data_IF_175234971565
#
_entry.id   IF_175234971565
#
_cell.length_a   1.000
_cell.length_b   1.000
_cell.length_c   1.000
_cell.angle_alpha   90.00
_cell.angle_beta   90.00
_cell.angle_gamma   90.00
#
_symmetry.space_group_name_H-M   'P 1'
#
loop_
_entity.id
_entity.type
_entity.pdbx_description
1 polymer ?
#
# COMPACT_ATOMS: atom_id res chain seq x y z
N UNK A 1 19.43 13.65 -18.98
CA UNK A 1 18.79 13.59 -17.76
C UNK A 1 16.81 13.28 -17.55
N UNK A 2 16.10 13.81 -18.69
CA UNK A 2 14.89 13.45 -18.54
C UNK A 2 14.49 12.43 -18.68
N UNK A 3 15.46 11.56 -20.01
CA UNK A 3 15.05 10.55 -20.74
C UNK A 3 15.19 9.19 -19.86
N UNK A 4 16.78 9.43 -19.04
CA UNK A 4 17.04 8.03 -18.16
C UNK A 4 16.41 7.97 -16.81
N UNK A 5 15.70 9.58 -17.07
CA UNK A 5 14.62 9.47 -15.14
C UNK A 5 13.39 8.32 -15.80
N UNK A 6 12.95 8.60 -17.21
CA UNK A 6 11.50 8.53 -17.91
C UNK A 6 11.77 6.27 -18.23
N UNK A 7 13.32 6.14 -18.34
CA UNK A 7 13.94 4.51 -18.52
C UNK A 7 13.16 3.80 -17.04
N UNK A 8 14.16 4.72 -15.74
CA UNK A 8 14.00 3.87 -14.72
C UNK A 8 12.58 3.70 -14.17
N UNK A 9 11.41 4.86 -14.32
CA UNK A 9 10.26 5.04 -13.81
C UNK A 9 9.24 3.78 -14.59
N UNK A 10 9.94 3.30 -15.80
CA UNK A 10 9.60 2.19 -16.78
C UNK A 10 9.85 0.80 -16.08
N UNK A 11 11.07 0.73 -15.10
CA UNK A 11 11.16 -0.15 -14.66
C UNK A 11 10.61 -0.79 -13.05
N UNK A 12 11.02 0.12 -12.23
CA UNK A 12 9.96 -0.23 -11.10
C UNK A 12 8.66 -1.12 -11.56
N UNK A 13 7.72 -0.05 -12.18
CA UNK A 13 6.67 -0.37 -12.83
C UNK A 13 6.56 -2.04 -13.62
N UNK A 14 7.45 -1.78 -14.09
CA UNK A 14 7.43 -3.15 -15.38
C UNK A 14 7.76 -4.17 -13.91
N UNK A 15 8.06 -4.25 -13.43
CA UNK A 15 8.65 -5.22 -12.23
C UNK A 15 8.04 -5.52 -11.51
N UNK A 16 7.04 -4.54 -11.04
CA UNK A 16 5.57 -5.06 -10.13
C UNK A 16 4.89 -5.31 -10.95
N UNK A 17 4.64 -4.83 -12.10
CA UNK A 17 3.75 -5.68 -13.27
C UNK A 17 3.53 -7.37 -13.50
N UNK A 18 5.30 -7.74 -13.35
CA UNK A 18 5.85 -9.03 -13.51
C UNK A 18 4.98 -9.95 -12.43
N UNK A 19 5.38 -9.22 -10.95
CA UNK A 19 4.34 -9.88 -9.86
C UNK A 19 3.13 -9.95 -9.73
N UNK A 20 2.62 -8.83 -10.16
CA UNK A 20 1.25 -8.61 -10.01
C UNK A 20 0.45 -8.23 -11.75
N UNK A 21 0.91 -9.09 -12.72
CA UNK A 21 0.48 -9.36 -13.90
C UNK A 21 -1.28 -9.01 -14.25
N UNK A 22 -2.32 -8.72 -13.37
CA UNK A 22 -3.97 -8.79 -13.49
C UNK A 22 -4.21 -7.99 -12.71
N UNK A 23 -5.34 -7.06 -12.87
CA UNK A 23 -5.78 -6.25 -11.98
C UNK A 23 -6.88 -6.95 -11.23
N UNK A 24 -6.92 -6.92 -10.02
CA UNK A 24 -7.91 -7.49 -8.99
C UNK A 24 -9.29 -7.38 -9.21
N UNK A 25 -9.83 -5.78 -9.48
CA UNK A 25 -10.65 -4.90 -9.93
C UNK A 25 -10.20 -4.03 -11.02
N UNK A 26 -11.40 -3.55 -11.23
CA UNK A 26 -11.56 -2.47 -12.30
C UNK A 26 -10.54 -1.03 -12.29
N UNK A 27 -10.80 -0.54 -10.37
CA UNK A 27 -10.36 0.28 -10.33
C UNK A 27 -9.23 0.00 -9.10
N UNK A 28 -8.85 -1.14 -9.59
CA UNK A 28 -7.33 -1.21 -9.12
C UNK A 28 -6.10 -0.62 -9.88
N UNK A 29 -5.48 0.22 -8.83
CA UNK A 29 -4.81 1.55 -8.89
C UNK A 29 -3.37 0.88 -8.33
N UNK A 30 -3.09 -0.48 -7.29
CA UNK A 30 -2.23 -0.36 -6.44
C UNK A 30 -0.53 -0.24 -6.98
N UNK A 31 -0.56 -0.95 -7.85
CA UNK A 31 0.74 -1.05 -8.73
C UNK A 31 0.93 0.91 -9.05
N UNK A 32 0.11 1.43 -9.43
CA UNK A 32 0.24 2.49 -9.72
C UNK A 32 0.52 3.38 -8.56
N UNK A 33 0.18 3.51 -7.88
CA UNK A 33 0.45 3.95 -6.04
C UNK A 33 1.81 3.41 -5.55
N UNK A 34 2.31 2.15 -5.57
CA UNK A 34 3.33 1.94 -4.88
C UNK A 34 4.78 2.52 -5.89
N UNK A 35 4.15 2.10 -7.23
CA UNK A 35 5.40 2.97 -8.50
C UNK A 35 5.82 4.36 -8.10
N UNK A 36 4.84 4.73 -8.24
CA UNK A 36 4.57 6.76 -7.76
C UNK A 36 5.87 6.80 -6.73
N UNK A 37 5.08 6.31 -5.46
CA UNK A 37 6.01 6.45 -4.41
C UNK A 37 7.14 6.07 -4.07
N UNK A 38 7.77 4.91 -4.48
CA UNK A 38 8.70 4.55 -4.55
C UNK A 38 9.63 5.31 -5.92
N UNK A 39 9.31 5.90 -7.22
CA UNK A 39 9.57 6.73 -7.69
C UNK A 39 10.57 8.14 -6.50
N UNK A 40 9.28 8.86 -6.02
CA UNK A 40 9.51 9.73 -5.01
C UNK A 40 10.62 9.54 -4.11
N UNK A 41 10.59 8.24 -3.92
CA UNK A 41 11.12 7.92 -2.40
C UNK A 41 12.96 7.54 -3.01
N UNK A 42 12.63 7.49 -4.72
CA UNK A 42 13.95 6.86 -4.81
C UNK A 42 15.20 8.52 -5.58
N UNK A 43 14.25 9.36 -5.88
CA UNK A 43 14.51 10.59 -6.17
C UNK A 43 15.25 11.34 -4.95
N UNK A 44 14.18 11.34 -3.66
CA UNK A 44 14.57 11.70 -2.62
C UNK A 44 15.47 11.07 -2.07
N UNK A 45 16.22 9.69 -1.85
CA UNK A 45 17.48 9.25 -1.67
C UNK A 45 18.27 9.32 -2.10
N UNK A 46 18.61 9.93 -4.04
CA UNK A 46 19.20 10.11 -4.44
C UNK A 46 19.54 11.82 -4.37
N UNK A 47 19.01 13.02 -4.03
CA UNK A 47 18.98 13.99 -3.99
C UNK A 47 19.73 14.09 -2.11
N UNK A 48 19.75 13.70 -1.34
CA UNK A 48 19.94 13.37 0.01
C UNK A 48 21.40 12.15 0.19
N UNK A 49 21.89 11.15 -0.32
CA UNK A 49 22.71 10.47 0.04
C UNK A 49 23.33 9.67 -1.24
N UNK A 50 22.94 10.87 -2.62
CA UNK A 50 23.82 10.47 -3.70
C UNK A 50 23.21 9.03 -4.72
N UNK A 51 24.18 9.22 -6.19
CA UNK A 51 23.61 8.23 -6.96
C UNK A 51 23.86 6.72 -6.59
N UNK A 52 25.16 6.59 -6.11
CA UNK A 52 25.32 5.41 -5.83
C UNK A 52 24.97 4.44 -4.92
N UNK A 53 24.18 5.11 -4.02
CA UNK A 53 23.10 4.80 -2.54
C UNK A 53 21.73 4.52 -3.32
N UNK A 54 21.32 5.38 -4.16
CA UNK A 54 20.43 5.09 -4.89
C UNK A 54 20.11 3.75 -6.00
N UNK A 55 21.04 3.58 -6.81
CA UNK A 55 21.84 2.28 -7.39
C UNK A 55 21.89 1.13 -6.39
N UNK A 56 22.64 1.26 -5.28
CA UNK A 56 22.43 -0.02 -4.44
C UNK A 56 21.14 -0.11 -4.19
N UNK A 57 20.25 0.80 -3.78
CA UNK A 57 18.88 -0.07 -3.33
C UNK A 57 17.96 -0.24 -4.45
N UNK A 58 18.57 0.10 -5.74
CA UNK A 58 17.33 -0.07 -7.20
C UNK A 58 17.97 -1.35 -6.77
N UNK A 59 18.95 -2.01 -7.00
CA UNK A 59 19.91 -3.39 -7.26
C UNK A 59 19.41 -4.38 -6.21
N UNK A 60 19.49 -3.66 -4.95
CA UNK A 60 18.51 -4.69 -4.08
C UNK A 60 17.56 -4.98 -4.01
N UNK A 61 16.83 -3.94 -4.53
CA UNK A 61 15.15 -4.12 -4.69
C UNK A 61 14.81 -5.02 -6.16
N UNK A 62 15.30 -5.17 -7.47
CA UNK A 62 15.56 -5.53 -7.95
C UNK A 62 15.93 -7.59 -8.39
N UNK A 63 16.64 -7.73 -7.16
CA UNK A 63 17.22 -8.87 -7.27
C UNK A 63 16.05 -9.46 -6.19
N UNK A 64 15.91 -8.40 -5.48
CA UNK A 64 14.91 -9.06 -4.25
C UNK A 64 13.20 -9.49 -5.05
N UNK A 65 12.72 -8.68 -6.05
CA UNK A 65 11.60 -9.15 -6.98
C UNK A 65 11.80 -9.96 -8.10
N UNK A 66 13.15 -10.56 -8.39
CA UNK A 66 13.50 -11.25 -9.22
C UNK A 66 13.46 -12.89 -8.53
N UNK A 67 14.16 -12.36 -7.21
CA UNK A 67 13.85 -13.76 -6.50
C UNK A 67 12.50 -13.91 -6.14
N UNK A 68 11.53 -12.89 -5.64
CA UNK A 68 10.10 -13.62 -5.73
C UNK A 68 9.43 -14.34 -7.06
N UNK A 69 9.74 -13.85 -8.17
CA UNK A 69 9.13 -14.62 -9.00
C UNK A 69 9.90 -15.59 -9.71
N UNK A 70 11.15 -15.87 -9.10
CA UNK A 70 12.16 -17.34 -9.76
C UNK A 70 12.12 -17.98 -8.61
N UNK A 71 12.40 -17.66 -7.33
CA UNK A 71 12.28 -18.17 -6.38
C UNK A 71 13.80 -19.00 -6.21
N UNK A 72 14.97 -18.61 -7.02
CA UNK A 72 16.50 -19.21 -7.16
C UNK A 72 17.20 -18.57 -6.44
N UNK A 73 17.67 -20.02 -5.46
CA UNK A 73 18.58 -19.51 -3.85
C UNK A 73 19.70 -18.55 -4.75
N UNK A 74 20.01 -18.93 -6.10
CA UNK A 74 21.70 -17.93 -6.47
C UNK A 74 21.57 -16.61 -6.02
N UNK A 75 19.98 -16.07 -6.94
CA UNK A 75 19.67 -14.59 -6.43
C UNK A 75 19.79 -14.09 -4.95
N UNK A 76 19.53 -15.08 -4.20
CA UNK A 76 19.59 -14.46 -2.50
C UNK A 76 20.89 -14.51 -1.90
N UNK A 77 22.12 -15.48 -3.07
CA UNK A 77 23.36 -15.24 -3.16
C UNK A 77 23.95 -14.16 -3.33
N UNK A 78 23.59 -13.47 -4.68
CA UNK A 78 23.92 -12.04 -5.03
C UNK A 78 23.69 -11.25 -4.18
N UNK A 79 22.05 -11.01 -3.93
CA UNK A 79 21.58 -10.07 -2.96
C UNK A 79 22.79 -10.12 -1.86
N UNK A 80 23.12 -10.87 -0.85
CA UNK A 80 23.54 -11.29 0.17
C UNK A 80 25.20 -10.42 0.00
N UNK A 81 26.08 -10.96 -1.27
CA UNK A 81 27.26 -10.02 -1.40
C UNK A 81 27.23 -8.94 -1.81
N UNK A 82 25.64 -8.34 -2.25
CA UNK A 82 25.62 -7.19 -2.32
C UNK A 82 25.56 -6.23 -0.73
N UNK A 83 24.35 -6.82 0.13
CA UNK A 83 24.32 -6.70 1.25
C UNK A 83 25.96 -6.76 2.13
N UNK A 84 26.88 -7.69 2.22
CA UNK A 84 28.24 -8.23 2.66
C UNK A 84 29.05 -7.29 2.35
N UNK A 85 28.87 -6.64 1.30
CA UNK A 85 29.87 -5.34 0.66
C UNK A 85 29.86 -4.15 1.21
N UNK A 86 28.86 -3.69 1.78
CA UNK A 86 28.22 -2.71 2.36
C UNK A 86 29.14 -2.04 3.16
N UNK A 87 29.41 -0.91 3.29
CA UNK A 87 30.07 -0.47 4.81
C UNK A 87 29.11 -0.24 5.92
N UNK A 88 29.22 -0.10 7.55
CA UNK A 88 28.47 0.11 8.52
C UNK A 88 27.36 1.31 7.89
N UNK A 89 27.89 2.44 7.17
CA UNK A 89 27.02 3.82 7.00
C UNK A 89 26.07 3.50 6.23
N UNK A 90 26.28 2.60 5.13
CA UNK A 90 25.31 1.98 3.81
C UNK A 90 24.28 1.40 4.14
N UNK A 91 25.14 0.56 4.84
CA UNK A 91 24.03 -0.93 5.97
C UNK A 91 22.75 -0.20 6.35
N UNK A 92 22.79 0.84 7.18
CA UNK A 92 21.56 1.65 7.99
C UNK A 92 21.02 2.12 6.80
N UNK A 93 21.52 3.01 5.80
CA UNK A 93 20.46 3.95 5.09
C UNK A 93 19.66 2.80 4.18
N UNK A 94 20.49 1.60 3.41
CA UNK A 94 19.74 0.92 2.50
C UNK A 94 18.60 -0.08 4.00
N UNK A 95 19.14 -0.49 5.02
CA UNK A 95 17.99 -0.91 5.51
C UNK A 95 16.96 -0.34 6.21
N UNK A 96 16.85 1.24 6.48
CA UNK A 96 16.02 2.14 6.54
C UNK A 96 15.34 2.57 5.17
N UNK A 97 15.90 2.58 4.16
CA UNK A 97 15.39 2.25 2.93
C UNK A 97 14.49 0.95 2.65
N UNK A 98 15.11 0.23 2.55
CA UNK A 98 13.69 -0.98 2.64
C UNK A 98 12.50 -0.59 3.87
N UNK A 99 12.82 -0.08 4.69
CA UNK A 99 11.66 -0.12 5.94
C UNK A 99 10.84 1.01 5.33
N UNK A 100 10.95 2.13 4.85
CA UNK A 100 10.34 2.92 4.13
C UNK A 100 9.75 2.82 3.15
N UNK A 101 10.08 2.61 2.14
CA UNK A 101 9.52 1.39 0.84
C UNK A 101 8.39 0.68 1.68
N UNK A 102 8.52 -0.38 2.35
CA UNK A 102 7.85 -0.85 3.01
C UNK A 102 6.70 -0.30 3.53
N UNK A 103 7.16 1.00 4.10
CA UNK A 103 5.95 1.70 4.52
C UNK A 103 5.09 2.36 3.70
N UNK A 104 5.73 3.04 3.09
CA UNK A 104 4.91 3.31 1.48
C UNK A 104 4.06 2.46 0.83
N UNK A 105 4.27 1.07 0.81
CA UNK A 105 3.91 0.26 0.13
C UNK A 105 2.53 0.02 0.77
N UNK A 106 2.34 -0.17 2.68
CA UNK A 106 1.50 -0.60 3.51
C UNK A 106 0.10 0.72 3.34
N UNK A 107 0.70 1.82 2.78
CA UNK A 107 -0.08 3.33 2.83
C UNK A 107 -0.64 3.45 1.42
N UNK A 108 -0.14 2.80 0.11
CA UNK A 108 -0.60 2.47 -0.90
C UNK A 108 -1.99 1.30 -1.18
N UNK A 109 -1.43 0.51 -0.24
CA UNK A 109 -2.55 -0.76 -0.07
C UNK A 109 -3.59 -0.12 0.80
N UNK A 110 -3.52 0.52 2.13
CA UNK A 110 -4.43 1.65 2.55
C UNK A 110 -5.52 2.54 2.29
N UNK A 111 -4.99 3.16 0.92
CA UNK A 111 -5.34 3.96 0.19
C UNK A 111 -6.22 2.81 -1.13
N UNK A 112 -5.50 1.98 -1.45
CA UNK A 112 -6.32 1.46 -2.37
C UNK A 112 -7.59 0.17 -1.66
N UNK A 113 -7.47 -0.38 -0.69
CA UNK A 113 -8.54 -0.45 0.31
C UNK A 113 -9.72 0.16 0.30
N UNK A 114 -9.55 1.40 1.03
CA UNK A 114 -10.20 2.44 1.37
C UNK A 114 -11.04 3.00 0.37
N UNK A 115 -10.51 2.78 -1.03
CA UNK A 115 -11.47 3.67 -1.83
C UNK A 115 -12.10 2.90 -2.85
N UNK A 116 -11.33 1.15 -2.41
CA UNK A 116 -12.19 0.39 -3.72
C UNK A 116 -13.66 0.01 -3.27
N UNK A 117 -14.33 -0.52 -4.48
CA UNK A 117 -15.58 0.00 -4.80
C UNK A 117 -15.94 -1.30 -4.36
N UNK A 118 -17.05 -1.47 -3.54
CA UNK A 118 -17.65 -2.54 -3.17
C UNK A 118 -18.28 -3.58 -4.23
N UNK A 119 -17.86 -5.18 -4.26
CA UNK A 119 -18.33 -5.60 -5.26
C UNK A 119 -19.80 -6.25 -4.66
N UNK A 120 -21.34 -5.60 -5.87
CA UNK A 120 -22.46 -6.19 -5.18
C UNK A 120 -22.56 -7.74 -5.81
N UNK A 121 -21.80 -8.49 -6.54
CA UNK A 121 -22.40 -9.89 -6.82
C UNK A 121 -21.65 -10.54 -5.74
N UNK A 122 -22.60 -11.09 -4.87
CA UNK A 122 -22.26 -11.71 -3.55
C UNK A 122 -22.84 -13.19 -3.97
N UNK A 123 -21.96 -14.49 -3.47
CA UNK A 123 -22.50 -15.94 -3.20
C UNK A 123 -23.60 -15.71 -2.88
N UNK A 124 -24.22 -15.14 -2.02
CA UNK A 124 -25.58 -15.08 -0.65
C UNK A 124 -25.31 -16.19 0.01
N UNK A 125 -23.78 -16.40 0.84
CA UNK A 125 -23.43 -17.46 1.64
C UNK A 125 -22.46 -17.12 2.44
N UNK A 126 -22.39 -17.64 3.31
CA UNK A 126 -21.33 -17.79 4.68
C UNK A 126 -19.82 -17.16 4.03
N UNK A 127 -19.59 -17.70 3.12
CA UNK A 127 -18.07 -17.72 2.61
C UNK A 127 -17.76 -15.90 2.06
N UNK A 128 -18.98 -15.23 1.68
CA UNK A 128 -18.72 -13.75 1.75
C UNK A 128 -18.29 -13.16 2.69
N UNK A 129 -18.80 -13.81 3.96
CA UNK A 129 -18.15 -13.11 5.52
C UNK A 129 -16.65 -12.64 5.07
N UNK A 130 -16.01 -13.20 4.95
CA UNK A 130 -14.44 -14.15 5.15
C UNK A 130 -13.85 -12.89 4.32
N UNK A 131 -13.80 -11.51 3.75
CA UNK A 131 -13.09 -10.50 2.73
C UNK A 131 -13.91 -9.50 2.68
N UNK A 132 -13.64 -8.50 2.94
CA UNK A 132 -13.97 -6.91 3.19
C UNK A 132 -14.42 -6.46 1.60
N UNK A 133 -14.12 -7.61 0.72
CA UNK A 133 -14.72 -7.04 -0.59
C UNK A 133 -16.15 -7.85 -0.84
N UNK A 134 -16.30 -8.87 0.30
CA UNK A 134 -17.97 -9.50 -0.77
C UNK A 134 -18.65 -9.03 1.25
N UNK A 135 -17.85 -9.05 2.04
CA UNK A 135 -18.90 -8.67 3.55
C UNK A 135 -20.02 -8.08 3.37
N UNK A 136 -20.92 -8.22 4.32
CA UNK A 136 -22.34 -7.90 4.25
C UNK A 136 -22.08 -6.57 4.90
N UNK A 137 -22.55 -5.52 4.81
CA UNK A 137 -22.76 -4.06 5.20
C UNK A 137 -23.62 -4.29 6.59
N UNK A 138 -23.89 -2.87 7.63
CA UNK A 138 -24.95 -3.08 8.19
C UNK A 138 -26.10 -3.81 7.92
N UNK A 139 -26.19 -2.52 6.80
CA UNK A 139 -27.69 -2.65 6.25
C UNK A 139 -28.49 -3.79 5.53
N UNK A 140 -27.35 -4.44 4.62
CA UNK A 140 -27.79 -6.01 4.37
C UNK A 140 -28.02 -6.80 5.31
N UNK A 141 -26.92 -6.39 6.64
CA UNK A 141 -26.89 -7.68 7.51
C UNK A 141 -28.65 -7.64 8.43
N UNK A 142 -28.90 -6.29 8.33
CA UNK A 142 -30.08 -6.25 8.66
C UNK A 142 -31.67 -6.40 8.04
N UNK A 143 -31.21 -6.44 6.74
CA UNK A 143 -32.24 -6.82 5.93
C UNK A 143 -32.18 -8.60 5.71
N UNK A 144 -30.99 -9.29 5.73
CA UNK A 144 -30.73 -10.59 5.91
C UNK A 144 -31.82 -11.25 6.78
N UNK A 145 -31.09 -10.36 8.15
CA UNK A 145 -32.44 -10.71 9.27
C UNK A 145 -33.98 -10.94 9.90
N UNK A 146 -34.56 -9.25 8.70
CA UNK A 146 -35.78 -9.96 8.52
C UNK A 146 -36.23 -10.12 7.36
N UNK A 147 -35.57 -10.64 6.74
CA UNK A 147 -36.06 -11.08 4.86
C UNK A 147 -35.73 -12.62 5.18
N UNK A 148 -34.58 -13.06 5.68
CA UNK A 148 -34.05 -13.92 6.00
C UNK A 148 -34.28 -14.95 6.65
N UNK A 149 -34.37 -14.59 8.00
CA UNK A 149 -34.09 -15.10 9.20
C UNK A 149 -35.76 -15.16 9.90
N UNK A 150 -36.79 -13.89 9.53
CA UNK A 150 -37.86 -13.77 10.07
C UNK A 150 -37.51 -13.55 11.06
N UNK A 151 -36.86 -12.46 11.40
CA UNK A 151 -36.69 -11.64 12.69
C UNK A 151 -37.86 -10.28 12.60
N UNK A 152 -38.11 -9.72 13.86
CA UNK A 152 -39.19 -8.84 13.80
C UNK A 152 -38.05 -7.78 13.60
N UNK A 153 -38.15 -6.20 13.22
CA UNK A 153 -37.50 -5.00 13.33
C UNK A 153 -37.28 -4.89 14.86
N UNK A 154 -38.34 -5.01 15.74
CA UNK A 154 -38.47 -4.64 17.06
C UNK A 154 -37.25 -5.45 17.72
N UNK A 155 -37.17 -6.66 17.42
CA UNK A 155 -36.22 -7.85 18.23
C UNK A 155 -35.04 -7.43 17.86
N UNK A 156 -34.70 -6.98 16.40
CA UNK A 156 -33.67 -6.78 16.00
C UNK A 156 -33.08 -5.59 16.73
N UNK A 157 -34.23 -4.21 16.98
CA UNK A 157 -34.28 -2.80 17.64
C UNK A 157 -33.33 -3.70 18.87
N UNK A 158 -33.91 -4.68 19.71
CA UNK A 158 -33.75 -4.59 21.03
C UNK A 158 -32.69 -5.24 21.20
N UNK A 159 -31.93 -5.95 20.63
CA UNK A 159 -30.82 -6.82 20.14
C UNK A 159 -29.64 -5.93 20.40
N UNK A 160 -29.78 -4.63 19.42
CA UNK A 160 -28.76 -3.58 18.84
C UNK A 160 -28.96 -3.19 20.39
N UNK A 161 -29.47 -2.70 21.08
CA UNK A 161 -29.91 -1.86 22.43
C UNK A 161 -28.71 -2.44 23.22
N UNK A 162 -28.85 -3.34 23.32
CA UNK A 162 -28.23 -4.47 24.29
C UNK A 162 -26.80 -5.10 23.47
N UNK A 163 -26.05 -5.18 22.73
CA UNK A 163 -25.10 -5.38 22.16
C UNK A 163 -24.37 -4.41 22.49
N UNK A 164 -23.01 -5.10 22.96
CA UNK A 164 -21.76 -4.33 23.39
C UNK A 164 -19.94 -4.81 22.44
N UNK A 165 -19.62 -3.95 22.03
CA UNK A 165 -18.29 -4.53 21.55
C UNK A 165 -17.19 -3.71 22.22
N UNK A 166 -16.50 -4.54 23.06
CA UNK A 166 -15.19 -3.62 23.57
C UNK A 166 -14.27 -3.89 23.11
N UNK A 167 -13.31 -3.51 22.20
CA UNK A 167 -11.87 -3.11 21.95
C UNK A 167 -10.78 -2.88 22.40
N UNK A 168 -10.34 -3.56 23.26
CA UNK A 168 -8.79 -3.71 24.09
C UNK A 168 -8.04 -3.09 23.26
N UNK A 169 -7.26 -2.37 23.62
CA UNK A 169 -6.24 -1.77 22.52
C UNK A 169 -4.93 -2.40 23.46
N UNK A 170 -4.14 -3.25 22.80
CA UNK A 170 -2.55 -3.95 23.30
C UNK A 170 -1.59 -2.76 22.62
N UNK A 171 -0.19 -2.59 23.17
CA UNK A 171 1.12 -2.45 22.75
C UNK A 171 1.15 -3.19 21.59
N UNK A 172 2.00 -2.23 20.59
CA UNK A 172 2.41 -3.10 19.13
C UNK A 172 3.97 -3.71 19.77
N UNK A 173 4.17 -5.05 19.80
CA UNK A 173 5.21 -5.77 19.96
C UNK A 173 7.00 -5.12 19.56
N UNK A 174 6.74 -4.12 18.22
CA UNK A 174 7.92 -4.20 17.53
C UNK A 174 7.81 -2.57 17.64
N UNK A 175 6.81 -2.07 17.30
CA UNK A 175 6.52 -0.54 16.75
C UNK A 175 5.34 0.60 17.43
N UNK A 176 6.30 0.94 18.62
CA UNK A 176 5.50 2.37 19.09
C UNK A 176 5.30 3.22 17.89
N UNK A 177 4.60 3.45 16.74
CA UNK A 177 4.22 4.52 16.16
C UNK A 177 3.98 6.10 17.00
N UNK A 178 4.96 6.86 16.85
CA UNK A 178 4.39 8.37 17.23
C UNK A 178 3.18 8.93 16.74
N UNK A 179 2.35 10.06 17.22
CA UNK A 179 1.48 10.47 16.44
C UNK A 179 1.85 11.11 15.62
N UNK A 180 2.64 12.29 15.51
CA UNK A 180 3.51 12.64 14.72
C UNK A 180 4.01 11.78 13.37
N UNK A 181 4.23 10.78 13.39
CA UNK A 181 4.31 9.96 12.16
C UNK A 181 3.04 9.33 11.30
N UNK A 182 2.15 9.09 12.46
CA UNK A 182 0.58 8.95 11.71
C UNK A 182 0.26 9.55 11.02
N UNK A 183 0.02 11.19 11.39
CA UNK A 183 0.13 12.31 10.73
C UNK A 183 0.78 12.60 9.35
N UNK A 184 2.01 12.27 9.32
CA UNK A 184 2.87 12.37 8.29
C UNK A 184 2.11 11.30 7.19
N UNK A 185 1.75 10.23 7.90
CA UNK A 185 0.99 8.96 6.53
C UNK A 185 0.14 9.61 6.25
N UNK A 186 -1.01 10.03 7.38
CA UNK A 186 -2.00 10.56 6.80
C UNK A 186 -1.88 11.79 5.50
N UNK A 187 -1.40 12.67 5.31
CA UNK A 187 -1.01 13.61 4.73
C UNK A 187 -0.38 12.69 3.02
N UNK A 188 0.04 11.98 3.65
CA UNK A 188 1.03 11.20 2.02
C UNK A 188 -0.25 10.35 1.39
N UNK A 189 -1.55 9.33 2.20
CA UNK A 189 -2.31 8.71 2.00
C UNK A 189 -3.72 10.55 1.48
N UNK A 190 -3.47 11.21 1.67
CA UNK A 190 -4.47 12.06 1.02
C UNK A 190 -4.01 12.65 0.13
N UNK A 191 -2.55 12.70 -0.16
CA UNK A 191 -1.85 13.57 -1.73
C UNK A 191 -2.42 12.52 -2.80
N UNK A 192 -1.79 11.18 -2.30
CA UNK A 192 -1.87 9.90 -3.15
C UNK A 192 -3.60 9.63 -3.60
N UNK A 193 -4.85 10.11 -2.75
CA UNK A 193 -5.91 9.67 -3.05
C UNK A 193 -6.10 11.55 -3.91
N UNK A 194 -6.17 12.48 -3.96
CA UNK A 194 -6.37 13.38 -4.42
C UNK A 194 -5.66 13.87 -5.74
N UNK A 195 -4.41 12.69 -6.23
CA UNK A 195 -3.35 12.89 -7.30
C UNK A 195 -4.56 12.08 -8.39
N UNK A 196 -5.17 11.39 -7.95
CA UNK A 196 -5.73 10.38 -8.90
C UNK A 196 -7.72 10.65 -9.25
N UNK A 197 -7.45 11.71 -8.35
CA UNK A 197 -9.26 12.21 -9.06
C UNK A 197 -9.04 12.59 -10.45
N UNK A 198 -10.73 12.64 -10.58
CA UNK A 198 -10.67 12.26 -12.24
C UNK A 198 -11.19 13.56 -12.38
N UNK A 199 -11.12 14.69 -11.81
CA UNK A 199 -11.21 15.71 -12.12
C UNK A 199 -10.04 17.01 -12.07
N UNK A 200 -8.40 16.64 -11.58
CA UNK A 200 -7.64 17.51 -11.21
C UNK A 200 -6.91 18.01 -12.33
N UNK A 201 -6.77 19.43 -12.64
CA UNK A 201 -5.72 20.46 -13.05
C UNK A 201 -4.68 19.88 -13.10
N UNK A 202 -3.71 20.05 -14.55
CA UNK A 202 -2.48 20.18 -14.12
C UNK A 202 -1.81 21.05 -13.08
N UNK A 203 -1.86 22.05 -12.37
CA UNK A 203 -1.26 22.69 -11.91
C UNK A 203 -1.79 22.18 -10.38
N UNK A 204 -2.98 21.66 -10.07
CA UNK A 204 -3.35 20.65 -8.68
C UNK A 204 -2.42 19.74 -8.70
N UNK A 205 -2.20 19.27 -9.78
CA UNK A 205 -1.41 17.93 -10.01
C UNK A 205 0.01 18.13 -9.68
N UNK A 206 0.41 19.12 -9.64
CA UNK A 206 2.16 19.70 -9.67
C UNK A 206 2.09 20.00 -7.95
N UNK A 207 0.88 20.62 -7.91
CA UNK A 207 1.36 21.30 -6.52
C UNK A 207 1.25 20.07 -5.09
N UNK A 208 0.14 19.22 -5.73
CA UNK A 208 0.07 17.82 -5.00
C UNK A 208 1.28 16.98 -4.79
N UNK A 209 1.80 16.56 -5.90
CA UNK A 209 3.31 15.75 -6.49
C UNK A 209 4.11 16.52 -5.96
N UNK A 210 4.51 18.07 -5.51
CA UNK A 210 5.41 18.93 -4.73
C UNK A 210 5.12 18.63 -3.44
N UNK A 211 3.93 18.75 -2.68
CA UNK A 211 3.57 18.33 -1.50
C UNK A 211 3.77 16.37 -0.89
N UNK A 212 3.24 15.85 -1.85
CA UNK A 212 3.91 14.03 -1.67
C UNK A 212 5.35 14.36 -1.31
N UNK A 213 6.08 14.93 -2.38
CA UNK A 213 7.80 14.65 -2.17
C UNK A 213 7.86 15.59 -0.99
N UNK A 214 6.94 16.21 -0.50
CA UNK A 214 7.74 17.25 1.12
C UNK A 214 7.64 16.62 2.24
N UNK A 215 6.67 15.49 2.44
CA UNK A 215 6.04 14.71 3.88
C UNK A 215 6.67 14.00 3.77
#
# INVERSE_FOLDING_TARGET
>A
MASRKVEKLTSIDAQLRLLAPAKVSEDDKLVEYDALLLDRFLDILQDLHGEDIRETVQECYELSAEYEGKHDPKILEELGKVITSLDPGDSIVVTKSFSHMLNLANLAEEVQIAYRRRIKMKKGDFADESSATTESDIEETLKRLVGQLNKSPDEVFDALKNQTVDLVFTAHPTQSVRRSLLQKHGRIRECLTHLYAKDITPDDKQELDEALQRE
#
